data_IF_339206034590
#
_entry.id   IF_339206034590
#
_cell.length_a   1.000
_cell.length_b   1.000
_cell.length_c   1.000
_cell.angle_alpha   90.00
_cell.angle_beta   90.00
_cell.angle_gamma   90.00
#
_symmetry.space_group_name_H-M   'P 1'
#
loop_
_entity.id
_entity.type
_entity.pdbx_description
1 polymer ?
#
# COMPACT_ATOMS: atom_id res chain seq x y z
N UNK A 1 -29.34 -19.59 10.91
CA UNK A 1 -30.57 -19.71 10.42
C UNK A 1 -30.51 -20.87 9.23
N UNK A 2 -31.13 -22.32 9.49
CA UNK A 2 -31.22 -23.14 8.09
C UNK A 2 -32.56 -22.24 7.51
N UNK A 3 -32.46 -21.62 7.06
CA UNK A 3 -33.33 -20.76 5.96
C UNK A 3 -33.91 -22.11 4.77
N UNK A 4 -35.35 -22.21 5.12
CA UNK A 4 -36.08 -23.17 4.29
C UNK A 4 -35.75 -22.65 2.67
N UNK A 5 -34.90 -23.53 2.00
CA UNK A 5 -34.76 -22.82 0.42
C UNK A 5 -36.22 -22.62 -0.24
N UNK A 6 -37.47 -23.28 -0.17
CA UNK A 6 -38.42 -22.92 -0.45
C UNK A 6 -39.51 -21.64 0.48
N UNK A 7 -38.78 -21.21 1.65
CA UNK A 7 -39.67 -20.13 1.78
C UNK A 7 -39.66 -18.55 0.95
N UNK A 8 -40.35 -18.07 -0.02
CA UNK A 8 -40.20 -16.98 -0.21
C UNK A 8 -40.36 -16.07 1.18
N UNK A 9 -39.12 -15.70 1.27
CA UNK A 9 -39.21 -14.16 1.98
C UNK A 9 -39.49 -12.86 1.74
N UNK A 10 -40.53 -12.64 1.17
CA UNK A 10 -40.87 -11.41 0.96
C UNK A 10 -39.86 -10.16 1.53
N UNK A 11 -39.50 -9.41 0.75
CA UNK A 11 -38.23 -8.35 1.48
C UNK A 11 -39.46 -7.01 1.17
N UNK A 12 -40.19 -6.59 2.44
CA UNK A 12 -41.58 -6.06 1.70
C UNK A 12 -41.30 -5.28 3.43
N UNK A 13 -40.12 -4.92 4.00
CA UNK A 13 -40.03 -4.16 4.84
C UNK A 13 -39.39 -2.38 4.66
N UNK A 14 -40.43 -1.32 4.39
CA UNK A 14 -40.29 0.26 3.73
C UNK A 14 -39.76 0.46 5.22
N UNK A 15 -38.24 0.84 5.04
CA UNK A 15 -37.16 1.13 6.13
C UNK A 15 -35.80 0.68 6.56
N UNK A 16 -35.87 -0.25 5.80
CA UNK A 16 -35.04 -1.21 6.02
C UNK A 16 -33.67 -1.14 4.96
N UNK A 17 -32.95 -0.82 4.85
CA UNK A 17 -30.92 -1.19 3.93
C UNK A 17 -31.06 -2.50 3.46
N UNK A 18 -30.47 -2.94 2.39
CA UNK A 18 -29.69 -3.72 1.90
C UNK A 18 -28.86 -3.70 1.07
N UNK A 19 -27.42 -3.80 2.09
CA UNK A 19 -26.11 -3.77 1.01
C UNK A 19 -26.27 -5.33 0.19
N UNK A 20 -25.79 -5.35 -0.88
CA UNK A 20 -25.79 -6.80 -1.70
C UNK A 20 -24.49 -6.60 -1.90
N UNK A 21 -23.49 -7.77 -2.59
CA UNK A 21 -22.08 -8.00 -2.79
C UNK A 21 -22.93 -9.24 -4.50
N UNK A 22 -22.56 -8.66 -5.36
CA UNK A 22 -22.77 -8.81 -6.39
C UNK A 22 -21.33 -9.15 -7.11
N UNK A 23 -20.92 -11.07 -7.35
CA UNK A 23 -19.89 -11.42 -8.06
C UNK A 23 -19.82 -11.76 -9.29
N UNK A 24 -19.85 -11.55 -10.72
CA UNK A 24 -20.38 -11.33 -12.11
C UNK A 24 -21.67 -11.76 -12.35
N UNK A 25 -22.68 -11.13 -11.44
CA UNK A 25 -24.13 -10.77 -11.87
C UNK A 25 -24.53 -11.70 -10.60
N UNK A 26 -23.84 -12.38 -10.11
CA UNK A 26 -25.17 -13.54 -8.97
C UNK A 26 -24.71 -12.88 -7.71
N UNK A 27 -25.53 -12.77 -7.38
CA UNK A 27 -25.34 -12.56 -5.42
C UNK A 27 -24.53 -13.84 -4.94
N UNK A 28 -23.56 -12.95 -4.34
CA UNK A 28 -22.74 -13.66 -3.53
C UNK A 28 -22.94 -13.44 -2.27
N UNK A 29 -23.47 -11.99 -1.51
CA UNK A 29 -24.05 -12.11 -0.17
C UNK A 29 -25.29 -10.55 0.01
N UNK A 30 -25.71 -10.41 1.01
CA UNK A 30 -26.06 -9.54 1.80
C UNK A 30 -25.97 -9.49 2.84
N UNK A 31 -26.07 -7.85 3.50
CA UNK A 31 -26.11 -7.55 5.06
C UNK A 31 -27.54 -6.59 4.76
N UNK A 32 -28.22 -6.80 5.99
CA UNK A 32 -29.44 -5.88 5.86
C UNK A 32 -29.67 -4.97 7.82
N UNK A 33 -29.76 -3.62 7.24
CA UNK A 33 -29.59 -2.88 8.40
C UNK A 33 -31.04 -2.13 8.39
N UNK A 34 -30.92 -2.18 9.51
CA UNK A 34 -32.41 -1.24 10.34
C UNK A 34 -31.95 0.48 10.55
N UNK A 35 -32.20 1.24 10.32
CA UNK A 35 -32.26 2.76 10.93
C UNK A 35 -32.59 3.07 12.03
N UNK A 36 -31.95 4.11 12.81
CA UNK A 36 -32.85 4.42 14.34
C UNK A 36 -34.03 4.86 14.11
N UNK A 37 -34.78 5.03 13.15
CA UNK A 37 -36.44 5.63 13.21
C UNK A 37 -37.48 4.54 13.35
N UNK A 38 -38.46 3.95 13.22
CA UNK A 38 -39.41 3.81 12.81
C UNK A 38 -39.79 2.56 13.37
N UNK A 39 -39.07 1.56 13.64
CA UNK A 39 -39.42 0.35 14.37
C UNK A 39 -38.67 -0.41 15.94
N UNK A 40 -38.95 -0.85 16.64
CA UNK A 40 -37.97 -1.27 17.33
C UNK A 40 -37.12 -2.72 17.26
N UNK A 41 -36.10 -2.26 17.31
CA UNK A 41 -34.95 -3.17 17.18
C UNK A 41 -35.04 -4.56 17.69
N UNK A 42 -35.10 -5.45 17.12
CA UNK A 42 -34.94 -7.24 17.36
C UNK A 42 -34.49 -7.23 18.82
N UNK A 43 -33.20 -6.72 19.33
CA UNK A 43 -32.71 -6.68 20.08
C UNK A 43 -33.77 -5.90 21.62
N UNK A 44 -34.52 -5.20 21.03
CA UNK A 44 -35.43 -4.85 22.06
C UNK A 44 -36.31 -6.27 22.51
N UNK A 45 -36.90 -6.98 21.68
CA UNK A 45 -37.76 -8.03 21.99
C UNK A 45 -36.73 -9.04 22.61
N UNK A 46 -35.69 -9.14 23.04
CA UNK A 46 -34.93 -9.85 24.07
C UNK A 46 -34.36 -8.77 25.29
N UNK A 47 -34.18 -7.44 25.09
CA UNK A 47 -33.77 -6.97 26.49
C UNK A 47 -34.71 -5.47 26.26
N UNK A 48 -35.32 -4.97 27.52
CA UNK A 48 -35.77 -3.95 27.68
C UNK A 48 -35.43 -2.61 26.75
N UNK A 49 -35.90 -1.60 26.65
CA UNK A 49 -35.29 -0.69 26.44
C UNK A 49 -33.96 0.59 27.51
N UNK A 50 -34.53 -0.23 28.84
CA UNK A 50 -33.68 0.37 29.81
C UNK A 50 -32.40 -0.38 30.26
N UNK A 51 -32.64 -1.30 30.17
CA UNK A 51 -31.54 -2.97 29.90
C UNK A 51 -30.57 -2.27 28.95
N UNK A 52 -30.77 -1.94 28.06
CA UNK A 52 -30.11 -1.51 26.39
C UNK A 52 -29.20 0.04 27.25
N UNK A 53 -30.29 0.71 27.68
CA UNK A 53 -29.78 1.88 27.99
C UNK A 53 -28.54 1.99 29.10
N UNK A 54 -28.97 1.07 30.40
CA UNK A 54 -27.96 1.14 31.31
C UNK A 54 -26.78 -0.39 30.74
N UNK A 55 -26.34 -1.11 29.97
CA UNK A 55 -25.57 -1.44 29.43
C UNK A 55 -24.87 -1.59 27.87
N UNK A 56 -25.37 -0.84 27.14
CA UNK A 56 -25.53 -0.37 25.41
C UNK A 56 -25.00 0.95 25.88
N UNK A 57 -25.73 1.58 26.19
CA UNK A 57 -25.87 3.02 26.07
C UNK A 57 -24.97 3.90 27.60
N UNK A 58 -24.79 3.16 28.38
CA UNK A 58 -23.94 3.72 29.59
C UNK A 58 -22.50 4.15 29.01
N UNK A 59 -22.05 3.35 27.99
CA UNK A 59 -20.69 3.58 27.45
C UNK A 59 -20.67 4.85 26.31
N UNK A 60 -22.12 4.33 25.54
CA UNK A 60 -22.51 5.03 24.44
C UNK A 60 -23.37 6.79 24.07
N UNK A 61 -23.31 7.52 25.64
CA UNK A 61 -23.62 8.48 25.77
C UNK A 61 -25.48 8.61 24.73
N UNK A 62 -26.29 8.20 25.00
CA UNK A 62 -27.56 8.12 25.07
C UNK A 62 -28.13 8.68 23.31
N UNK A 63 -27.51 7.82 22.31
CA UNK A 63 -27.89 8.29 21.05
C UNK A 63 -28.50 7.03 19.96
N UNK A 64 -29.82 6.36 20.58
CA UNK A 64 -30.31 6.16 20.48
C UNK A 64 -31.21 6.45 18.90
N UNK A 65 -31.44 7.09 18.63
CA UNK A 65 -31.97 8.15 17.22
C UNK A 65 -30.28 8.09 16.27
N UNK A 66 -28.82 7.82 16.66
CA UNK A 66 -28.18 7.50 15.58
C UNK A 66 -27.69 5.78 15.89
N UNK A 67 -28.58 4.62 16.29
CA UNK A 67 -27.82 3.69 16.29
C UNK A 67 -28.73 2.77 15.21
N UNK A 68 -27.76 2.53 14.72
CA UNK A 68 -28.35 1.24 13.67
C UNK A 68 -28.38 -0.43 14.00
N UNK A 69 -29.23 -1.14 13.26
CA UNK A 69 -29.13 -2.81 14.14
C UNK A 69 -29.06 -3.61 13.10
N UNK A 70 -27.92 -4.38 13.10
CA UNK A 70 -27.48 -5.08 11.87
C UNK A 70 -27.98 -6.55 11.97
N UNK A 71 -29.25 -6.62 11.03
CA UNK A 71 -30.39 -8.08 11.15
C UNK A 71 -29.81 -9.14 10.37
N UNK A 72 -29.26 -9.08 9.33
CA UNK A 72 -28.44 -10.49 8.31
C UNK A 72 -27.96 -9.91 7.87
N UNK A 73 -26.74 -10.71 8.12
CA UNK A 73 -25.37 -11.10 7.12
C UNK A 73 -25.61 -12.38 6.72
N UNK A 74 -25.43 -12.58 4.97
CA UNK A 74 -26.13 -13.94 4.80
C UNK A 74 -24.77 -13.95 3.74
N UNK A 75 -24.18 -14.89 3.48
CA UNK A 75 -23.17 -15.03 2.44
C UNK A 75 -23.56 -16.67 1.36
N UNK A 76 -23.92 -16.70 0.59
CA UNK A 76 -23.99 -17.75 -0.96
C UNK A 76 -22.98 -18.63 -0.32
N UNK A 77 -23.12 -19.65 -0.14
CA UNK A 77 -22.03 -21.25 -0.06
C UNK A 77 -21.17 -21.30 -0.77
N UNK A 78 -21.38 -20.95 -2.18
CA UNK A 78 -20.44 -20.89 -3.02
C UNK A 78 -19.86 -19.90 -2.90
N UNK A 79 -19.78 -18.63 -2.62
CA UNK A 79 -18.83 -17.76 -2.43
C UNK A 79 -18.13 -17.80 -0.90
N UNK A 80 -18.09 -18.48 -0.11
CA UNK A 80 -17.63 -19.21 1.42
C UNK A 80 -16.34 -18.60 0.87
N UNK A 81 -15.75 -18.02 2.24
CA UNK A 81 -14.11 -18.27 1.67
C UNK A 81 -13.13 -16.98 0.96
N UNK A 82 -14.02 -16.00 0.63
CA UNK A 82 -13.66 -15.10 -0.24
C UNK A 82 -14.33 -13.68 0.25
N UNK A 83 -13.86 -13.93 1.73
CA UNK A 83 -14.26 -12.20 2.39
C UNK A 83 -15.85 -11.82 2.17
N UNK A 84 -16.20 -12.37 1.64
CA UNK A 84 -17.53 -11.25 1.35
C UNK A 84 -18.35 -11.26 2.38
N UNK A 85 -18.45 -11.87 3.80
CA UNK A 85 -18.87 -10.71 4.89
C UNK A 85 -18.33 -9.88 5.21
N UNK A 86 -16.75 -10.30 5.52
CA UNK A 86 -15.71 -8.57 5.75
C UNK A 86 -16.27 -7.41 4.77
N UNK A 87 -16.61 -7.66 3.31
CA UNK A 87 -17.00 -6.70 2.69
C UNK A 87 -18.09 -5.94 3.09
N UNK A 88 -19.37 -7.21 3.37
CA UNK A 88 -20.61 -6.37 3.48
C UNK A 88 -19.98 -5.81 4.70
N UNK A 89 -19.45 -6.02 6.01
CA UNK A 89 -19.67 -5.54 7.06
C UNK A 89 -18.94 -3.80 6.98
N UNK A 90 -17.99 -3.81 6.44
CA UNK A 90 -17.02 -2.84 6.09
C UNK A 90 -18.05 -1.63 5.26
N UNK A 91 -18.57 -1.90 4.17
CA UNK A 91 -19.49 -0.97 3.35
C UNK A 91 -20.78 -0.76 4.43
N UNK A 92 -20.90 -1.67 5.08
CA UNK A 92 -22.39 -1.40 6.01
C UNK A 92 -21.84 -0.28 7.03
N UNK A 93 -20.27 -0.07 7.46
CA UNK A 93 -19.70 0.88 8.23
C UNK A 93 -19.99 2.02 7.66
N UNK A 94 -19.05 2.21 6.45
CA UNK A 94 -19.32 3.09 6.22
C UNK A 94 -20.49 4.18 5.32
N UNK A 95 -21.68 3.34 5.01
CA UNK A 95 -23.06 3.51 5.02
C UNK A 95 -23.46 4.33 6.38
N UNK A 96 -23.45 3.21 6.99
CA UNK A 96 -24.16 4.08 8.51
C UNK A 96 -23.25 5.57 9.12
N UNK A 97 -21.89 5.67 8.52
CA UNK A 97 -21.25 6.84 9.42
C UNK A 97 -21.23 7.91 8.31
N UNK A 98 -21.70 7.70 7.12
CA UNK A 98 -22.39 8.73 5.99
C UNK A 98 -23.25 9.22 6.79
N UNK A 99 -24.38 8.35 7.27
CA UNK A 99 -25.69 9.10 7.86
C UNK A 99 -25.78 9.18 9.21
N UNK A 100 -24.53 10.14 9.79
CA UNK A 100 -24.33 10.29 11.00
C UNK A 100 -24.09 9.19 12.63
N UNK A 101 -24.33 8.16 11.94
CA UNK A 101 -24.75 7.09 12.76
C UNK A 101 -23.37 6.87 13.53
N UNK A 102 -23.50 6.15 15.06
CA UNK A 102 -22.55 6.23 16.01
C UNK A 102 -22.45 4.93 16.93
N UNK A 103 -23.61 4.02 16.43
CA UNK A 103 -23.62 2.82 17.11
C UNK A 103 -24.30 1.56 16.35
N UNK A 104 -23.75 0.54 16.33
CA UNK A 104 -24.15 -0.83 15.71
C UNK A 104 -24.86 -1.41 16.95
N UNK A 105 -25.73 -2.17 16.67
CA UNK A 105 -26.06 -3.68 17.91
C UNK A 105 -26.54 -4.76 16.95
N UNK A 106 -26.23 -5.57 16.96
CA UNK A 106 -26.70 -7.12 16.54
C UNK A 106 -26.76 -8.09 17.39
N UNK A 107 -27.73 -8.94 16.71
CA UNK A 107 -28.40 -10.33 17.41
C UNK A 107 -26.78 -11.38 16.93
N UNK A 108 -25.87 -12.38 16.84
CA UNK A 108 -25.07 -13.21 16.31
C UNK A 108 -25.58 -14.31 16.79
N UNK A 109 -25.61 -15.78 15.74
CA UNK A 109 -25.68 -16.93 16.37
C UNK A 109 -24.49 -17.42 16.69
N UNK A 110 -24.64 -18.30 17.59
CA UNK A 110 -23.48 -18.55 18.12
C UNK A 110 -22.13 -19.59 17.31
N UNK A 111 -22.91 -19.97 15.85
CA UNK A 111 -21.66 -20.78 15.11
C UNK A 111 -21.01 -19.13 14.78
N UNK A 112 -21.73 -18.02 14.69
CA UNK A 112 -20.73 -16.78 13.91
C UNK A 112 -20.22 -15.66 14.72
N UNK A 113 -20.76 -15.96 16.35
CA UNK A 113 -20.25 -14.73 17.00
C UNK A 113 -18.80 -14.28 17.27
N UNK A 114 -17.68 -15.17 17.03
CA UNK A 114 -16.17 -15.05 16.89
C UNK A 114 -16.07 -14.64 15.50
N UNK A 115 -16.97 -14.77 14.53
CA UNK A 115 -16.66 -13.98 13.56
C UNK A 115 -17.19 -12.23 13.53
N UNK A 116 -18.28 -12.17 14.28
CA UNK A 116 -18.36 -10.74 14.93
C UNK A 116 -17.43 -10.03 15.52
N UNK A 117 -16.82 -10.81 16.62
CA UNK A 117 -15.58 -10.61 17.91
C UNK A 117 -14.39 -9.87 16.91
N UNK A 118 -14.15 -10.54 15.91
CA UNK A 118 -13.03 -10.53 14.95
C UNK A 118 -13.10 -9.29 14.02
N UNK A 119 -14.09 -8.60 13.71
CA UNK A 119 -14.68 -7.73 13.20
C UNK A 119 -14.95 -6.69 14.07
N UNK A 120 -14.41 -6.56 15.81
CA UNK A 120 -14.72 -5.32 16.32
C UNK A 120 -15.93 -5.51 17.11
N UNK A 121 -16.87 -6.58 16.85
CA UNK A 121 -17.86 -6.40 17.97
C UNK A 121 -17.71 -6.45 19.36
N UNK A 122 -18.30 -6.19 20.52
CA UNK A 122 -17.92 -6.38 21.75
C UNK A 122 -19.59 -7.22 22.12
N UNK A 123 -19.72 -8.62 22.75
CA UNK A 123 -20.39 -9.25 23.29
C UNK A 123 -20.75 -8.79 24.38
N UNK A 124 -21.95 -8.32 24.73
CA UNK A 124 -22.71 -7.53 26.32
C UNK A 124 -23.23 -8.54 27.21
N UNK A 125 -23.48 -9.78 26.72
CA UNK A 125 -24.04 -10.80 27.43
C UNK A 125 -23.30 -12.50 27.14
N UNK A 126 -22.38 -12.27 27.90
CA UNK A 126 -21.67 -13.75 27.36
C UNK A 126 -22.64 -15.03 27.78
N UNK A 127 -23.38 -14.77 28.51
CA UNK A 127 -24.44 -16.26 28.76
C UNK A 127 -25.67 -16.73 27.06
N UNK A 128 -25.44 -15.78 26.58
CA UNK A 128 -26.42 -15.99 25.65
C UNK A 128 -27.71 -15.89 26.18
N UNK A 129 -28.45 -15.61 24.85
CA UNK A 129 -30.18 -16.05 25.04
C UNK A 129 -30.89 -17.19 24.07
N UNK A 130 -31.45 -17.96 24.74
CA UNK A 130 -31.49 -19.04 23.95
C UNK A 130 -33.35 -18.30 23.28
N UNK A 131 -33.46 -18.92 22.22
CA UNK A 131 -34.52 -18.66 21.29
C UNK A 131 -34.84 -19.60 20.26
N UNK A 132 -36.24 -20.61 21.18
CA UNK A 132 -35.60 -22.44 20.15
C UNK A 132 -34.77 -22.95 20.99
N UNK A 133 -34.26 -23.75 19.81
CA UNK A 133 -33.19 -24.50 20.00
C UNK A 133 -31.90 -23.66 19.68
N UNK A 134 -31.36 -22.35 19.39
CA UNK A 134 -30.42 -21.57 18.86
C UNK A 134 -30.13 -20.79 19.87
N UNK A 135 -29.11 -20.55 20.19
CA UNK A 135 -28.26 -19.94 21.27
C UNK A 135 -27.60 -18.32 20.45
N UNK A 136 -28.20 -16.99 20.79
CA UNK A 136 -27.83 -15.73 19.82
C UNK A 136 -27.36 -14.80 21.33
N UNK A 137 -26.38 -14.23 20.77
CA UNK A 137 -25.11 -13.48 21.60
C UNK A 137 -25.78 -11.61 21.22
N UNK A 138 -26.14 -10.95 21.87
CA UNK A 138 -26.30 -9.52 21.73
C UNK A 138 -25.25 -8.85 21.88
N UNK A 139 -24.59 -8.28 21.11
CA UNK A 139 -23.20 -7.53 20.56
C UNK A 139 -23.58 -5.88 20.08
N UNK A 140 -23.00 -5.32 20.27
CA UNK A 140 -22.74 -3.53 20.24
C UNK A 140 -21.14 -3.30 19.49
N UNK A 141 -21.14 -2.47 18.90
CA UNK A 141 -20.04 -1.65 18.21
C UNK A 141 -20.12 -0.33 17.86
N UNK A 142 -19.25 0.01 18.24
CA UNK A 142 -19.13 1.78 18.08
C UNK A 142 -18.52 1.66 16.36
N UNK A 143 -18.92 2.27 15.57
CA UNK A 143 -17.79 2.68 14.49
C UNK A 143 -16.55 3.19 14.53
N UNK A 144 -16.83 4.50 15.15
CA UNK A 144 -15.66 5.53 15.17
C UNK A 144 -14.97 4.74 16.39
N UNK A 145 -14.57 3.94 16.89
CA UNK A 145 -14.24 3.81 18.31
C UNK A 145 -13.18 2.57 17.02
N UNK A 146 -13.20 1.44 16.22
CA UNK A 146 -13.39 0.51 15.62
C UNK A 146 -12.30 1.35 14.59
N UNK A 147 -13.13 2.42 13.84
CA UNK A 147 -11.89 3.08 12.59
C UNK A 147 -10.89 4.16 13.25
N UNK A 148 -10.81 4.66 14.81
CA UNK A 148 -9.39 5.12 15.57
C UNK A 148 -8.27 3.62 16.00
N UNK A 149 -9.53 3.13 16.55
CA UNK A 149 -8.07 1.23 16.51
C UNK A 149 -7.69 0.90 15.36
N UNK A 150 -8.40 0.89 14.23
CA UNK A 150 -7.42 0.80 13.33
C UNK A 150 -6.97 1.62 12.52
N UNK A 151 -6.76 2.90 12.52
CA UNK A 151 -6.14 3.89 12.65
C UNK A 151 -5.13 3.98 13.53
N UNK A 152 -5.69 3.68 15.07
CA UNK A 152 -4.07 3.93 15.65
C UNK A 152 -3.35 2.33 15.93
N UNK A 153 -3.68 1.53 15.07
CA UNK A 153 -3.24 0.12 14.92
C UNK A 153 -2.05 0.34 13.92
N UNK A 154 -2.83 1.04 12.83
CA UNK A 154 -1.77 1.23 11.60
C UNK A 154 -0.79 2.35 12.22
N UNK A 155 -1.28 3.07 12.79
CA UNK A 155 0.27 4.40 13.76
C UNK A 155 1.10 3.62 14.58
N UNK A 156 0.13 2.66 15.12
CA UNK A 156 0.99 1.88 16.04
C UNK A 156 2.13 0.77 15.56
N UNK A 157 1.73 0.34 14.24
CA UNK A 157 2.57 -0.44 13.57
C UNK A 157 3.71 0.24 12.44
N UNK A 158 3.08 1.61 12.50
CA UNK A 158 3.61 2.82 11.88
C UNK A 158 4.96 2.94 12.80
N UNK A 159 4.89 3.49 13.80
CA UNK A 159 5.88 3.47 15.25
C UNK A 159 6.46 1.81 15.63
N UNK A 160 5.91 1.35 15.56
CA UNK A 160 6.70 -0.34 15.83
C UNK A 160 8.08 -0.14 14.57
N UNK A 161 7.69 0.22 13.43
CA UNK A 161 8.85 0.02 12.55
C UNK A 161 9.62 0.78 12.10
N UNK A 162 9.23 2.33 12.76
CA UNK A 162 10.44 2.94 13.25
C UNK A 162 11.46 2.65 14.14
N UNK A 163 10.68 1.99 15.65
CA UNK A 163 11.74 1.47 16.51
C UNK A 163 12.45 -0.13 15.67
N UNK A 164 11.92 -0.45 14.83
CA UNK A 164 12.78 -1.46 13.96
C UNK A 164 14.36 -0.78 13.00
N UNK A 165 15.38 -1.33 13.77
CA UNK A 165 16.53 -0.57 13.04
C UNK A 165 16.83 -1.46 11.04
N UNK A 166 15.47 -2.53 10.92
CA UNK A 166 15.47 -2.91 9.88
C UNK A 166 14.07 -2.52 9.07
N UNK A 167 14.70 -2.08 7.59
CA UNK A 167 13.95 -1.32 6.79
C UNK A 167 12.73 -3.08 6.09
N UNK A 168 11.36 -2.53 6.62
CA UNK A 168 10.51 -3.82 6.38
C UNK A 168 10.19 -3.01 4.96
N UNK A 169 9.40 -3.73 3.58
CA UNK A 169 9.78 -3.84 2.75
C UNK A 169 7.98 -4.42 2.23
N UNK A 170 6.95 -4.78 3.71
CA UNK A 170 6.28 -5.75 2.85
C UNK A 170 6.53 -7.21 3.28
N UNK A 171 5.74 -7.90 2.17
CA UNK A 171 6.25 -9.43 2.20
C UNK A 171 5.32 -10.39 3.47
N UNK A 172 4.81 -9.60 3.74
CA UNK A 172 4.18 -10.34 4.77
C UNK A 172 3.10 -11.84 4.68
N UNK A 173 2.89 -11.46 2.68
CA UNK A 173 2.08 -13.09 2.40
C UNK A 173 3.23 -14.11 3.02
N UNK A 174 4.56 -14.35 2.51
CA UNK A 174 5.54 -14.86 2.37
C UNK A 174 5.47 -15.42 4.19
N UNK A 175 5.46 -14.52 5.12
CA UNK A 175 5.54 -15.09 6.39
C UNK A 175 3.81 -16.02 6.77
N UNK A 176 3.04 -15.75 6.18
CA UNK A 176 1.60 -16.00 6.28
C UNK A 176 1.49 -17.33 5.28
N UNK A 177 1.96 -17.38 4.42
CA UNK A 177 1.91 -19.07 3.04
C UNK A 177 3.61 -19.55 3.82
N UNK A 178 4.58 -19.19 4.59
CA UNK A 178 5.75 -20.27 4.83
C UNK A 178 6.55 -20.79 3.18
N UNK A 179 6.50 -20.38 2.85
CA UNK A 179 6.72 -20.84 1.20
C UNK A 179 6.07 -21.77 0.64
N UNK A 180 4.67 -22.02 1.14
CA UNK A 180 3.93 -22.67 0.21
C UNK A 180 2.89 -22.00 -0.78
N UNK A 181 3.66 -21.96 -2.02
CA UNK A 181 2.68 -21.31 -3.47
C UNK A 181 1.55 -21.82 -3.42
N UNK A 182 0.94 -22.62 -2.97
CA UNK A 182 -0.94 -23.14 -3.36
C UNK A 182 -1.59 -21.76 -1.90
N UNK A 183 -0.93 -21.59 -0.71
CA UNK A 183 -1.51 -21.00 0.38
C UNK A 183 -1.25 -19.75 -0.12
N UNK A 184 -0.16 -18.86 -0.79
CA UNK A 184 0.23 -18.10 -0.90
C UNK A 184 -0.64 -17.33 -2.67
N UNK A 185 -1.21 -18.46 -3.58
CA UNK A 185 -1.93 -17.70 -4.74
C UNK A 185 -3.50 -17.76 -3.92
N UNK A 186 -3.65 -18.15 -2.89
CA UNK A 186 -5.07 -17.85 -1.99
C UNK A 186 -4.97 -16.58 -1.55
N UNK A 187 -3.96 -15.86 -1.08
CA UNK A 187 -4.09 -14.87 -0.75
C UNK A 187 -4.47 -13.64 -1.12
N UNK A 188 -4.69 -12.23 -1.27
CA UNK A 188 -4.90 -10.69 -1.79
C UNK A 188 -3.45 -9.96 -1.17
N UNK A 189 -2.28 -10.17 -2.15
CA UNK A 189 -1.47 -9.69 -1.60
C UNK A 189 -1.33 -7.99 -2.17
N UNK A 190 -1.06 -7.05 -1.47
CA UNK A 190 -0.98 -5.80 -1.67
C UNK A 190 0.09 -4.62 -0.79
N UNK A 191 0.67 -5.71 0.23
CA UNK A 191 1.78 -4.91 0.72
C UNK A 191 2.96 -4.90 -0.45
N UNK A 192 2.84 -5.80 -1.29
CA UNK A 192 4.14 -5.33 -2.64
C UNK A 192 3.43 -4.97 -4.14
N UNK A 193 4.09 -4.11 -4.59
CA UNK A 193 3.40 -3.94 -5.76
C UNK A 193 4.32 -4.45 -6.88
N UNK A 194 3.89 -5.92 -6.98
CA UNK A 194 4.94 -6.95 -7.80
C UNK A 194 3.96 -6.59 -9.11
N UNK A 195 4.33 -6.71 -10.13
CA UNK A 195 3.58 -6.74 -11.66
C UNK A 195 2.76 -7.74 -11.75
N UNK A 196 1.32 -7.72 -11.94
CA UNK A 196 0.23 -8.47 -12.35
C UNK A 196 0.19 -9.57 -13.34
N UNK A 197 1.30 -8.86 -14.48
CA UNK A 197 1.69 -9.77 -15.65
C UNK A 197 2.81 -10.38 -15.74
N UNK A 198 3.41 -11.64 -16.25
CA UNK A 198 4.14 -12.37 -16.25
C UNK A 198 5.13 -11.22 -17.27
N UNK A 199 6.38 -12.06 -16.75
CA UNK A 199 7.97 -11.34 -17.91
C UNK A 199 7.71 -11.99 -19.04
N UNK A 200 8.25 -10.74 -19.88
CA UNK A 200 8.68 -11.05 -21.62
C UNK A 200 8.60 -12.58 -21.40
N UNK A 201 8.24 -13.13 -22.34
CA UNK A 201 8.36 -14.78 -23.15
C UNK A 201 9.60 -14.71 -23.24
N UNK A 202 10.14 -14.00 -24.31
CA UNK A 202 11.50 -14.14 -24.48
C UNK A 202 12.79 -14.34 -23.25
N UNK A 203 12.34 -13.69 -22.29
CA UNK A 203 13.68 -13.78 -21.19
C UNK A 203 13.08 -15.11 -19.96
N UNK A 204 12.11 -15.39 -20.19
CA UNK A 204 11.45 -16.71 -20.06
C UNK A 204 11.95 -17.55 -20.54
N UNK A 205 12.00 -17.84 -21.76
CA UNK A 205 12.61 -18.84 -22.80
C UNK A 205 14.41 -18.85 -22.57
N UNK A 206 14.74 -17.62 -22.35
CA UNK A 206 16.43 -17.57 -21.83
C UNK A 206 16.84 -18.12 -20.67
N UNK A 207 15.93 -17.83 -19.78
CA UNK A 207 16.19 -18.76 -18.44
C UNK A 207 15.87 -20.25 -17.88
N UNK A 208 14.93 -20.28 -19.32
CA UNK A 208 14.82 -22.11 -19.05
C UNK A 208 15.72 -23.13 -19.85
N UNK A 209 16.56 -22.15 -20.81
CA UNK A 209 17.52 -23.24 -21.46
C UNK A 209 18.24 -22.71 -20.85
N UNK A 210 18.70 -21.67 -20.22
CA UNK A 210 20.32 -21.57 -19.29
C UNK A 210 20.04 -22.30 -18.16
N UNK A 211 19.28 -22.42 -17.09
CA UNK A 211 19.00 -22.32 -16.07
C UNK A 211 20.37 -22.95 -15.23
N UNK A 212 20.62 -24.04 -15.46
CA UNK A 212 21.85 -25.13 -14.74
C UNK A 212 22.75 -24.06 -15.09
N UNK A 213 23.39 -23.39 -15.86
CA UNK A 213 24.24 -22.44 -16.14
C UNK A 213 23.87 -21.44 -15.44
N UNK A 214 22.99 -20.91 -15.47
CA UNK A 214 22.90 -19.56 -13.82
C UNK A 214 22.77 -20.12 -12.48
N UNK A 215 22.22 -21.38 -12.45
CA UNK A 215 22.64 -21.66 -11.14
C UNK A 215 24.40 -22.27 -10.78
N UNK A 216 25.47 -22.26 -11.36
CA UNK A 216 26.77 -23.16 -11.99
C UNK A 216 27.53 -22.16 -11.67
N UNK A 217 27.33 -21.01 -13.08
CA UNK A 217 28.28 -20.06 -13.06
C UNK A 217 28.62 -18.04 -12.43
N UNK A 218 29.32 -18.20 -11.93
CA UNK A 218 29.39 -16.54 -11.45
C UNK A 218 29.50 -15.67 -12.86
N UNK A 219 28.30 -14.38 -12.50
CA UNK A 219 27.98 -13.68 -13.18
C UNK A 219 29.39 -12.84 -13.91
N UNK A 220 29.42 -12.42 -14.88
CA UNK A 220 30.57 -11.01 -15.20
C UNK A 220 30.87 -9.98 -13.92
N UNK A 221 32.15 -9.61 -13.54
CA UNK A 221 31.76 -8.76 -12.10
C UNK A 221 31.43 -6.88 -12.25
N UNK A 222 31.50 -6.79 -12.96
CA UNK A 222 31.31 -5.56 -13.66
C UNK A 222 29.85 -5.65 -14.81
N UNK A 223 29.23 -6.38 -14.70
CA UNK A 223 27.76 -6.73 -15.40
C UNK A 223 28.12 -5.44 -16.89
N UNK A 224 29.30 -5.47 -17.40
CA UNK A 224 29.20 -4.91 -18.58
C UNK A 224 28.40 -4.84 -19.77
N UNK A 225 28.47 -5.93 -20.16
CA UNK A 225 27.06 -6.77 -21.54
C UNK A 225 26.17 -5.93 -20.98
N UNK A 226 25.67 -5.96 -19.84
CA UNK A 226 24.32 -5.07 -18.96
C UNK A 226 24.33 -3.52 -19.23
N UNK A 227 25.23 -3.10 -18.97
CA UNK A 227 25.49 -1.66 -19.04
C UNK A 227 25.50 -1.06 -20.26
N UNK A 228 26.28 -1.91 -21.61
CA UNK A 228 26.59 -1.51 -22.64
C UNK A 228 25.10 -1.49 -23.60
N UNK A 229 23.91 -2.67 -22.90
CA UNK A 229 22.65 -2.99 -23.36
C UNK A 229 21.56 -2.12 -22.79
N UNK A 230 21.61 -1.46 -21.69
CA UNK A 230 21.13 -0.22 -21.17
C UNK A 230 21.13 0.77 -21.44
N UNK A 231 22.84 1.16 -21.96
CA UNK A 231 22.86 2.76 -22.20
C UNK A 231 22.54 2.36 -23.76
N UNK A 232 22.79 1.12 -24.64
CA UNK A 232 22.22 1.78 -26.18
C UNK A 232 20.57 2.04 -25.89
N UNK A 233 20.16 0.74 -25.67
CA UNK A 233 18.47 1.25 -25.43
C UNK A 233 17.99 2.32 -25.07
N UNK A 234 18.56 2.70 -24.17
CA UNK A 234 18.18 3.82 -23.53
C UNK A 234 18.76 5.81 -23.76
N UNK A 235 19.38 5.24 -25.18
CA UNK A 235 20.58 6.33 -25.81
C UNK A 235 21.29 7.12 -24.70
N UNK A 236 21.69 6.20 -23.88
CA UNK A 236 22.58 7.27 -22.61
C UNK A 236 24.35 6.61 -23.10
N UNK A 237 25.25 7.28 -22.69
CA UNK A 237 26.28 6.97 -22.68
C UNK A 237 26.85 5.71 -21.36
N UNK A 238 27.05 4.53 -21.88
CA UNK A 238 27.65 3.65 -21.28
C UNK A 238 28.63 4.17 -19.65
N UNK A 239 29.47 5.07 -19.73
CA UNK A 239 30.40 5.13 -18.52
C UNK A 239 28.84 6.14 -17.42
N UNK A 240 27.36 6.54 -17.94
CA UNK A 240 27.24 7.21 -16.91
C UNK A 240 25.62 6.24 -16.39
N UNK A 241 25.98 4.55 -16.62
CA UNK A 241 25.21 3.66 -16.10
C UNK A 241 25.65 3.09 -15.16
N UNK A 242 25.25 2.79 -14.26
CA UNK A 242 25.45 2.01 -13.20
C UNK A 242 24.21 0.63 -12.95
N UNK A 243 24.61 -0.66 -12.76
CA UNK A 243 23.72 -1.75 -12.42
C UNK A 243 23.96 -2.67 -10.97
N UNK A 244 23.25 -2.53 -10.54
CA UNK A 244 22.68 -3.34 -9.32
C UNK A 244 21.48 -4.35 -8.97
N UNK A 245 21.99 -5.30 -7.48
CA UNK A 245 20.80 -6.49 -7.72
C UNK A 245 19.58 -5.33 -7.01
N UNK A 246 18.83 -4.90 -7.79
CA UNK A 246 17.62 -4.00 -7.21
C UNK A 246 18.20 -2.80 -7.13
N UNK A 247 17.10 -1.62 -6.98
CA UNK A 247 16.91 -0.39 -6.55
C UNK A 247 17.60 -0.05 -5.57
N UNK A 248 17.08 -0.84 -4.32
CA UNK A 248 17.66 -0.70 -2.79
C UNK A 248 18.92 -1.01 -2.48
N UNK A 249 19.54 -2.12 -3.88
CA UNK A 249 21.11 -2.11 -3.37
C UNK A 249 21.81 -0.55 -4.43
N UNK A 250 21.11 0.05 -5.13
CA UNK A 250 21.64 1.36 -5.46
C UNK A 250 21.71 2.31 -4.27
N UNK A 251 20.64 2.47 -3.95
CA UNK A 251 19.88 3.47 -2.88
C UNK A 251 21.42 3.20 -1.60
N UNK A 252 21.41 2.84 -1.21
CA UNK A 252 22.11 1.77 -0.02
C UNK A 252 23.99 1.85 -0.44
N UNK A 253 23.81 2.04 -1.63
CA UNK A 253 25.63 2.36 -2.01
C UNK A 253 25.65 3.34 -2.50
N UNK A 254 24.79 4.68 -2.71
CA UNK A 254 25.00 5.51 -3.24
C UNK A 254 24.55 6.35 -2.34
N UNK A 255 23.21 6.63 -1.71
CA UNK A 255 23.05 7.78 -1.02
C UNK A 255 24.00 7.93 0.31
N UNK A 256 24.68 6.59 0.78
CA UNK A 256 25.59 7.22 1.89
C UNK A 256 27.21 8.05 1.26
N UNK A 257 27.73 7.82 0.50
CA UNK A 257 28.24 8.60 -0.56
C UNK A 257 28.13 10.01 -0.58
N UNK A 258 26.64 10.52 -0.62
CA UNK A 258 26.70 12.05 -1.55
C UNK A 258 25.86 12.52 -0.45
N UNK A 259 25.79 11.98 0.52
CA UNK A 259 24.86 12.45 1.76
C UNK A 259 25.57 12.51 3.39
N UNK A 260 25.52 12.95 3.90
CA UNK A 260 26.31 13.17 5.45
C UNK A 260 25.16 13.43 6.83
N UNK A 261 25.28 13.46 7.47
CA UNK A 261 24.37 13.23 9.19
C UNK A 261 24.31 15.07 8.68
N UNK A 262 25.17 15.88 7.78
CA UNK A 262 24.77 17.75 8.39
C UNK A 262 24.08 18.11 6.67
N UNK A 263 23.51 17.39 6.00
CA UNK A 263 22.87 17.33 5.08
C UNK A 263 21.36 17.17 5.32
N UNK A 264 20.83 18.56 4.52
CA UNK A 264 19.66 18.74 4.04
C UNK A 264 18.90 18.01 3.29
N UNK A 265 17.98 17.28 3.13
CA UNK A 265 17.25 16.22 1.73
C UNK A 265 15.62 16.99 2.42
N UNK A 266 15.06 17.43 0.48
CA UNK A 266 13.99 17.58 0.58
C UNK A 266 13.31 16.78 0.03
N UNK A 267 12.36 15.77 0.36
CA UNK A 267 11.90 14.44 0.10
C UNK A 267 9.99 14.44 -0.33
N UNK A 268 9.25 14.29 -1.33
CA UNK A 268 7.50 13.88 -1.80
C UNK A 268 7.29 13.40 -0.25
N UNK A 269 5.93 13.57 -0.03
CA UNK A 269 5.34 13.19 1.11
C UNK A 269 4.09 13.18 1.17
N UNK A 270 3.28 11.67 0.96
CA UNK A 270 3.66 10.66 0.79
C UNK A 270 4.57 10.52 0.17
N UNK A 271 5.87 9.59 0.26
CA UNK A 271 6.57 8.85 -0.87
C UNK A 271 7.44 7.22 -0.45
N UNK A 272 7.81 6.47 -1.05
CA UNK A 272 8.73 5.24 -1.20
C UNK A 272 9.43 5.31 0.16
N UNK A 273 8.74 4.54 1.27
CA UNK A 273 9.49 4.43 2.73
C UNK A 273 10.55 4.00 2.64
N UNK A 274 11.36 3.66 1.53
CA UNK A 274 12.55 2.99 1.88
C UNK A 274 13.79 4.13 1.94
N UNK A 275 13.05 5.09 1.38
CA UNK A 275 14.60 6.27 1.19
C UNK A 275 14.28 7.12 2.73
N UNK A 276 13.53 7.16 3.31
CA UNK A 276 13.24 7.92 4.44
C UNK A 276 13.61 7.22 5.49
N UNK A 277 13.68 5.33 5.43
CA UNK A 277 14.73 4.72 6.23
C UNK A 277 15.95 4.78 6.08
N UNK A 278 17.06 5.04 4.81
CA UNK A 278 17.94 5.48 4.56
C UNK A 278 18.70 6.63 5.30
N UNK A 279 17.53 7.52 4.69
CA UNK A 279 18.09 8.87 5.23
C UNK A 279 18.37 9.50 6.71
N UNK A 280 17.26 8.50 7.22
CA UNK A 280 17.28 8.89 8.94
C UNK A 280 18.07 7.72 9.56
N UNK A 281 17.90 6.51 9.33
CA UNK A 281 18.50 5.30 10.14
C UNK A 281 19.82 5.14 9.88
N UNK A 282 20.13 5.40 8.32
CA UNK A 282 21.22 4.63 8.14
C UNK A 282 22.31 5.44 7.64
N UNK A 283 22.30 7.12 7.05
CA UNK A 283 23.05 8.11 7.22
C UNK A 283 22.66 8.93 8.36
N UNK A 284 21.27 8.89 9.00
CA UNK A 284 21.55 10.40 9.94
C UNK A 284 21.42 11.68 9.35
N UNK A 285 20.66 12.08 8.22
CA UNK A 285 20.74 13.39 7.46
C UNK A 285 19.04 13.76 8.21
N UNK A 286 19.16 15.22 7.51
CA UNK A 286 17.71 16.14 7.95
C UNK A 286 16.91 15.88 7.24
N UNK A 287 15.67 15.26 7.14
CA UNK A 287 15.01 15.08 5.73
C UNK A 287 13.89 16.00 6.57
N UNK A 288 13.56 16.61 5.20
CA UNK A 288 12.28 17.91 5.18
C UNK A 288 11.41 17.15 4.24
N UNK A 289 9.80 17.17 4.28
CA UNK A 289 9.10 16.45 3.81
C UNK A 289 8.63 17.95 3.08
N UNK A 290 8.34 17.35 1.84
CA UNK A 290 7.33 19.08 0.76
C UNK A 290 5.85 17.83 0.86
N UNK A 291 4.79 17.91 1.65
CA UNK A 291 3.84 17.37 1.42
C UNK A 291 2.99 17.70 0.18
N UNK A 292 2.55 16.67 -0.20
CA UNK A 292 1.35 16.49 -1.31
C UNK A 292 0.23 16.19 -0.72
N UNK A 293 -0.92 17.28 -1.39
CA UNK A 293 -2.22 17.38 -0.70
C UNK A 293 -2.97 16.71 -1.27
N UNK A 294 -4.01 15.85 -0.88
CA UNK A 294 -5.07 15.42 -0.73
C UNK A 294 -5.97 15.92 -1.64
N UNK A 295 -6.35 17.04 -1.60
CA UNK A 295 -7.36 18.24 -1.94
C UNK A 295 -6.70 18.59 -3.28
N UNK A 296 -5.27 18.44 -3.76
CA UNK A 296 -4.95 18.70 -4.68
C UNK A 296 -4.72 17.77 -5.84
N UNK A 297 -4.70 16.32 -5.41
CA UNK A 297 -5.03 14.90 -6.20
C UNK A 297 -3.70 14.41 -5.94
N UNK A 298 -2.07 14.95 -4.96
CA UNK A 298 -1.09 14.75 -4.56
C UNK A 298 -0.15 14.94 -5.68
N UNK A 299 -0.73 16.05 -6.46
CA UNK A 299 0.18 17.16 -7.54
C UNK A 299 1.64 17.99 -6.85
N UNK A 300 2.20 17.89 -7.59
CA UNK A 300 3.58 18.67 -7.34
C UNK A 300 3.36 20.00 -7.55
N UNK A 301 3.52 21.16 -6.67
CA UNK A 301 3.36 22.44 -7.23
C UNK A 301 4.68 22.50 -7.06
N UNK A 302 4.94 22.62 -8.75
CA UNK A 302 6.09 23.24 -9.21
C UNK A 302 7.15 24.11 -8.53
N UNK A 303 6.65 25.56 -8.58
CA UNK A 303 7.29 26.44 -8.15
C UNK A 303 7.54 26.54 -6.37
N UNK A 304 6.80 25.96 -5.98
CA UNK A 304 6.60 25.49 -4.27
C UNK A 304 8.12 24.46 -4.38
N UNK A 305 8.01 23.91 -4.88
CA UNK A 305 9.13 22.21 -4.96
C UNK A 305 10.64 23.12 -5.24
N UNK A 306 10.96 23.89 -6.27
CA UNK A 306 11.40 24.73 -6.55
C UNK A 306 12.52 25.18 -5.87
N UNK A 307 11.30 26.43 -4.86
CA UNK A 307 11.68 27.40 -4.07
C UNK A 307 12.23 26.61 -2.74
N UNK A 308 11.74 25.99 -2.62
CA UNK A 308 11.78 24.25 -0.83
C UNK A 308 13.28 24.29 -1.09
N UNK A 309 13.74 23.62 -2.97
CA UNK A 309 15.01 23.24 -2.97
C UNK A 309 16.23 23.91 -2.80
N UNK A 310 15.83 25.21 -2.77
CA UNK A 310 17.08 26.33 -2.47
C UNK A 310 17.48 25.86 -1.31
N UNK A 311 16.93 25.53 -0.30
CA UNK A 311 17.28 25.38 0.87
C UNK A 311 18.00 24.19 1.06
N UNK A 312 17.79 23.55 0.08
CA UNK A 312 18.87 21.56 0.89
C UNK A 312 20.09 21.29 0.01
N UNK A 313 20.35 20.49 0.51
CA UNK A 313 21.73 20.17 -0.25
C UNK A 313 21.10 18.75 -1.16
N UNK A 314 20.02 18.20 -1.14
CA UNK A 314 19.50 17.18 -1.92
C UNK A 314 18.26 17.32 -2.11
N UNK A 315 17.42 16.78 -3.42
CA UNK A 315 16.53 16.84 -3.14
C UNK A 315 15.78 14.99 -4.21
N UNK A 316 14.87 14.41 -3.18
CA UNK A 316 14.56 12.78 -3.33
C UNK A 316 13.02 12.86 -4.01
N UNK A 317 12.79 12.65 -5.80
CA UNK A 317 11.77 12.42 -5.86
C UNK A 317 11.01 11.43 -6.33
N UNK A 318 10.06 10.89 -7.08
CA UNK A 318 9.75 9.51 -7.23
C UNK A 318 8.75 10.08 -8.58
N UNK A 319 8.58 9.19 -9.69
CA UNK A 319 8.21 10.09 -11.05
C UNK A 319 7.57 8.65 -12.09
N UNK A 320 6.69 8.45 -11.97
CA UNK A 320 5.55 8.35 -11.25
C UNK A 320 5.24 8.33 -9.78
N UNK A 321 4.67 9.11 -8.59
CA UNK A 321 5.13 8.68 -7.11
C UNK A 321 4.62 7.38 -6.68
N UNK A 322 5.07 6.76 -5.85
CA UNK A 322 4.68 5.71 -4.97
C UNK A 322 4.20 6.44 -3.59
N UNK A 323 3.74 6.24 -3.30
CA UNK A 323 2.05 5.32 -3.57
C UNK A 323 1.07 6.14 -4.14
N UNK A 324 1.32 7.47 -4.45
CA UNK A 324 -0.14 7.80 -4.95
C UNK A 324 -0.24 7.70 -6.42
N UNK A 325 0.55 7.42 -7.14
CA UNK A 325 0.43 7.24 -8.70
C UNK A 325 0.71 8.19 -9.82
N UNK A 326 0.73 9.45 -9.30
CA UNK A 326 0.85 10.56 -9.55
C UNK A 326 1.89 10.61 -10.53
N UNK A 327 1.99 10.94 -11.92
CA UNK A 327 2.81 11.33 -12.95
C UNK A 327 3.13 12.70 -13.01
N UNK A 328 4.44 13.21 -12.78
CA UNK A 328 4.25 14.96 -13.13
C UNK A 328 5.03 15.02 -13.90
N UNK A 329 4.39 15.93 -15.13
CA UNK A 329 4.84 15.96 -16.71
C UNK A 329 6.03 16.94 -16.60
N UNK A 330 5.74 17.70 -15.37
CA UNK A 330 6.58 19.06 -16.03
C UNK A 330 8.17 18.81 -15.05
N UNK A 331 8.39 17.57 -15.06
CA UNK A 331 9.70 17.05 -13.84
C UNK A 331 11.02 17.58 -14.50
N UNK A 332 10.96 17.39 -15.58
CA UNK A 332 12.11 17.83 -16.67
C UNK A 332 12.41 19.07 -16.58
N UNK A 333 11.38 19.82 -16.39
CA UNK A 333 11.34 21.61 -16.13
C UNK A 333 11.81 21.82 -14.23
N UNK A 334 11.37 21.39 -13.78
CA UNK A 334 11.39 21.10 -12.58
C UNK A 334 12.83 20.87 -12.64
N UNK A 335 13.92 20.24 -12.74
CA UNK A 335 15.12 19.80 -12.47
C UNK A 335 15.81 20.22 -13.09
N UNK A 336 15.43 20.87 -14.36
CA UNK A 336 16.50 22.15 -15.20
C UNK A 336 16.48 23.21 -14.04
N UNK A 337 15.23 23.70 -13.34
CA UNK A 337 15.22 24.90 -12.60
C UNK A 337 15.98 25.20 -11.22
N UNK A 338 15.64 23.69 -10.69
CA UNK A 338 16.63 23.26 -9.35
C UNK A 338 18.21 23.20 -10.55
N UNK A 339 18.57 23.04 -11.46
CA UNK A 339 19.67 22.94 -11.82
C UNK A 339 20.29 24.05 -12.14
N UNK A 340 19.40 25.13 -12.56
CA UNK A 340 19.61 26.47 -13.16
C UNK A 340 19.74 27.39 -12.01
N UNK A 341 19.04 27.74 -11.18
CA UNK A 341 19.23 28.18 -9.79
C UNK A 341 20.93 27.88 -8.76
N UNK A 342 21.56 27.06 -9.54
CA UNK A 342 22.84 26.52 -8.78
C UNK A 342 23.92 27.06 -8.85
N UNK A 343 24.13 28.15 -9.54
CA UNK A 343 25.05 29.40 -9.01
C UNK A 343 25.18 30.15 -7.94
N UNK A 344 24.12 30.01 -6.62
CA UNK A 344 24.05 30.31 -5.34
C UNK A 344 25.17 29.43 -4.78
N UNK A 345 25.71 29.89 -3.59
CA UNK A 345 26.41 29.37 -2.87
C UNK A 345 25.45 28.59 -2.18
N UNK A 346 24.14 28.08 -2.06
CA UNK A 346 23.28 27.22 -1.27
C UNK A 346 22.54 26.55 -2.03
N UNK A 347 23.36 25.95 -3.28
CA UNK A 347 22.93 24.80 -4.31
C UNK A 347 22.75 23.58 -3.79
N UNK A 348 21.72 23.04 -4.04
CA UNK A 348 21.11 21.63 -4.39
C UNK A 348 22.27 20.85 -4.74
N UNK A 349 22.91 19.67 -4.43
CA UNK A 349 24.09 19.57 -4.83
C UNK A 349 23.81 17.93 -5.69
N UNK A 350 22.56 17.27 -5.30
CA UNK A 350 22.01 16.07 -5.89
C UNK A 350 20.24 16.33 -6.16
N UNK A 351 20.38 15.91 -7.51
CA UNK A 351 19.09 15.79 -7.42
C UNK A 351 18.44 14.29 -7.77
N UNK A 352 18.00 13.56 -6.79
CA UNK A 352 17.52 12.04 -6.88
C UNK A 352 16.11 11.54 -7.78
N UNK A 353 15.92 10.82 -8.76
CA UNK A 353 14.88 11.23 -9.66
C UNK A 353 14.40 9.20 -9.51
N UNK A 354 13.63 9.07 -9.19
CA UNK A 354 13.07 7.53 -9.28
C UNK A 354 12.01 6.98 -10.50
N UNK A 355 12.52 6.55 -11.05
CA UNK A 355 11.30 6.51 -12.49
C UNK A 355 11.48 4.41 -11.95
N UNK A 356 10.99 4.55 -11.25
CA UNK A 356 10.54 3.02 -11.71
C UNK A 356 9.34 2.45 -12.05
N UNK A 357 8.65 3.26 -12.49
CA UNK A 357 7.23 2.94 -12.40
C UNK A 357 6.68 3.87 -14.11
N UNK A 358 7.68 4.84 -14.64
CA UNK A 358 7.89 5.72 -15.76
C UNK A 358 7.17 4.73 -17.01
N UNK A 359 7.88 3.73 -16.98
CA UNK A 359 7.63 2.75 -18.23
C UNK A 359 6.71 1.66 -18.45
N UNK A 360 5.51 2.27 -17.48
CA UNK A 360 3.66 1.81 -17.38
C UNK A 360 3.17 2.88 -18.11
N UNK A 361 3.84 4.31 -18.47
CA UNK A 361 3.49 5.20 -19.37
C UNK A 361 4.14 5.37 -20.58
N UNK A 362 3.48 5.23 -21.73
CA UNK A 362 3.59 4.74 -22.96
C UNK A 362 4.31 6.33 -23.69
N UNK A 363 3.96 7.66 -23.51
CA UNK A 363 3.75 8.78 -23.51
C UNK A 363 4.98 9.62 -22.41
N UNK A 364 5.09 8.67 -21.48
CA UNK A 364 6.14 9.82 -20.67
C UNK A 364 7.30 9.43 -21.31
N UNK A 365 7.95 10.82 -20.84
CA UNK A 365 9.52 11.14 -21.12
C UNK A 365 10.63 10.61 -19.52
N UNK A 366 11.75 10.08 -19.78
CA UNK A 366 12.36 9.79 -19.08
C UNK A 366 13.30 10.85 -19.34
N UNK A 367 13.99 11.32 -17.88
CA UNK A 367 14.79 11.86 -17.82
C UNK A 367 16.64 11.71 -17.84
N UNK A 368 16.55 10.34 -18.12
CA UNK A 368 17.57 9.72 -18.25
C UNK A 368 18.48 10.44 -19.32
N UNK A 369 17.75 11.10 -20.69
CA UNK A 369 18.80 11.73 -21.87
C UNK A 369 19.34 13.63 -20.90
N UNK A 370 18.82 13.22 -20.30
CA UNK A 370 18.94 15.07 -19.50
C UNK A 370 20.29 14.89 -18.88
N UNK A 371 20.86 13.62 -18.24
CA UNK A 371 21.86 13.75 -17.24
C UNK A 371 23.11 14.10 -18.23
N UNK A 372 23.26 13.76 -19.17
CA UNK A 372 24.20 14.09 -20.06
C UNK A 372 24.66 15.94 -19.76
N UNK A 373 23.79 16.65 -19.66
CA UNK A 373 23.68 18.43 -19.34
C UNK A 373 23.11 18.53 -17.95
N UNK A 374 22.91 17.76 -16.99
CA UNK A 374 22.73 17.79 -15.63
C UNK A 374 23.32 16.97 -14.75
N UNK A 375 24.57 17.70 -14.43
CA UNK A 375 25.71 16.87 -13.19
C UNK A 375 25.35 16.50 -11.73
N UNK A 376 24.10 17.27 -11.77
CA UNK A 376 23.70 17.08 -10.25
C UNK A 376 22.45 15.97 -10.32
N UNK A 377 22.14 15.28 -11.57
CA UNK A 377 21.10 14.81 -11.87
C UNK A 377 21.61 12.95 -11.65
N UNK A 378 20.68 12.59 -10.53
CA UNK A 378 20.92 10.84 -10.58
C UNK A 378 19.04 10.79 -11.00
N UNK A 379 19.34 9.78 -12.15
CA UNK A 379 17.82 8.80 -12.28
C UNK A 379 18.23 7.28 -11.90
N UNK A 380 17.22 6.70 -11.19
CA UNK A 380 17.07 5.58 -10.64
C UNK A 380 16.19 4.64 -11.15
N UNK A 381 16.24 3.67 -11.86
CA UNK A 381 15.35 2.75 -12.07
C UNK A 381 15.36 1.25 -11.73
N UNK A 382 14.06 0.73 -11.46
CA UNK A 382 14.08 -0.56 -11.14
C UNK A 382 13.31 -1.65 -12.32
N UNK A 383 14.07 -2.76 -12.67
CA UNK A 383 13.51 -3.69 -13.60
C UNK A 383 12.01 -4.88 -12.43
N UNK A 384 11.80 -4.54 -11.40
CA UNK A 384 11.10 -5.23 -10.61
C UNK A 384 9.39 -5.13 -11.31
N UNK A 385 9.43 -4.00 -11.65
CA UNK A 385 7.93 -3.23 -11.66
C UNK A 385 7.34 -3.99 -13.03
N UNK A 386 7.26 -2.53 -13.77
CA UNK A 386 7.43 -2.91 -15.17
C UNK A 386 7.54 -4.07 -15.78
N UNK A 387 9.12 -4.80 -16.09
CA UNK A 387 9.35 -5.77 -16.23
C UNK A 387 8.91 -6.97 -15.77
N UNK A 388 8.31 -7.10 -14.95
CA UNK A 388 7.82 -7.82 -13.78
C UNK A 388 9.18 -9.08 -13.31
N UNK A 389 10.36 -8.21 -13.43
CA UNK A 389 11.50 -9.14 -13.09
C UNK A 389 11.80 -8.54 -11.24
N UNK A 390 11.01 -8.65 -10.54
CA UNK A 390 11.13 -8.78 -8.94
C UNK A 390 11.88 -9.75 -8.45
N UNK A 391 12.33 -11.13 -8.70
CA UNK A 391 12.63 -12.32 -8.03
C UNK A 391 14.10 -12.35 -8.66
N UNK A 392 14.13 -11.26 -10.03
CA UNK A 392 15.84 -10.98 -10.23
C UNK A 392 16.55 -10.28 -10.15
N UNK A 393 15.89 -9.16 -8.98
CA UNK A 393 16.53 -8.08 -8.81
C UNK A 393 17.82 -7.47 -9.52
N UNK A 394 16.95 -6.64 -10.44
CA UNK A 394 17.58 -6.02 -11.34
C UNK A 394 17.18 -4.63 -11.49
N UNK A 395 18.10 -3.66 -11.49
CA UNK A 395 18.33 -2.25 -11.39
C UNK A 395 19.61 -1.69 -11.66
N UNK A 396 18.92 -0.35 -12.65
CA UNK A 396 19.86 0.71 -13.02
C UNK A 396 19.82 2.34 -12.57
N UNK A 397 21.22 2.88 -12.77
CA UNK A 397 20.97 3.58 -12.53
C UNK A 397 22.00 4.69 -13.30
N UNK A 398 21.39 6.48 -13.87
CA UNK A 398 22.24 6.92 -14.84
C UNK A 398 22.41 7.70 -14.39
N UNK A 399 24.10 8.78 -14.27
CA UNK A 399 24.09 10.11 -13.82
C UNK A 399 26.22 10.25 -13.99
N UNK A 400 26.15 11.26 -14.57
CA UNK A 400 27.19 11.42 -14.90
C UNK A 400 28.76 11.44 -13.34
N UNK A 401 27.79 10.91 -12.44
CA UNK A 401 28.65 10.76 -11.21
C UNK A 401 29.20 9.13 -11.07
N UNK A 402 28.83 8.23 -12.04
CA UNK A 402 28.72 6.89 -12.17
C UNK A 402 30.15 6.06 -12.06
N UNK A 403 30.66 7.14 -12.92
CA UNK A 403 32.36 6.99 -12.99
C UNK A 403 32.79 6.69 -11.36
N UNK A 404 32.56 7.54 -10.56
CA UNK A 404 32.96 7.27 -9.35
C UNK A 404 32.30 6.48 -7.89
N UNK A 405 30.43 6.64 -8.43
CA UNK A 405 30.26 5.97 -7.57
C UNK A 405 30.15 4.14 -7.89
N UNK A 406 30.17 3.73 -9.37
CA UNK A 406 30.45 2.04 -9.32
C UNK A 406 31.30 2.07 -8.21
N UNK A 407 32.39 2.23 -7.30
CA UNK A 407 33.42 1.36 -6.85
C UNK A 407 33.08 1.44 -5.35
N UNK A 408 31.48 1.68 -5.33
CA UNK A 408 31.10 1.58 -4.18
C UNK A 408 29.67 -0.06 -4.59
N UNK A 409 29.37 -0.02 -5.43
CA UNK A 409 28.90 -1.43 -6.23
C UNK A 409 29.94 -2.54 -5.82
N UNK A 410 29.37 -3.83 -5.20
CA UNK A 410 29.86 -5.21 -4.94
C UNK A 410 30.15 -5.70 -5.98
N UNK A 411 31.50 -6.31 -6.54
CA UNK A 411 31.25 -7.39 -7.67
C UNK A 411 30.22 -8.33 -8.11
N UNK A 412 29.85 -8.89 -8.69
CA UNK A 412 28.90 -9.68 -9.15
C UNK A 412 27.80 -9.11 -8.10
N UNK A 413 27.36 -8.06 -8.54
CA UNK A 413 25.99 -6.88 -7.56
C UNK A 413 24.63 -7.76 -8.59
N UNK A 414 24.79 -8.33 -9.76
CA UNK A 414 23.61 -8.60 -10.57
C UNK A 414 24.20 -10.33 -10.77
N UNK A 415 23.00 -10.79 -10.30
CA UNK A 415 23.19 -12.40 -10.24
C UNK A 415 23.15 -12.88 -11.93
N UNK A 416 23.89 -14.12 -12.59
CA UNK A 416 23.46 -14.23 -13.72
C UNK A 416 22.45 -14.32 -14.89
N UNK A 417 20.70 -15.27 -13.85
CA UNK A 417 20.00 -14.77 -14.61
C UNK A 417 19.09 -13.15 -14.56
N UNK A 418 19.77 -12.64 -13.97
CA UNK A 418 19.44 -11.06 -13.70
C UNK A 418 20.13 -10.59 -14.97
#
# INVERSE_FOLDING_TARGET
QQYDANSEQKIEDPGRHFIACLEDGVLAGYISLNPPQDKPFRITTYFSKETLEQTVYAECSHRLNSTYEVRALTVNPNFRGQNISFRLMRYALEFILERDGTDIVAMGHSDVVDLYRKNGMTVFNEHGILHGETLYYPMYLNPLAVMKEHAQRIDDDIAAEEEDDVCYHGGKSWDTSKFDFKVRDSLVVADVLDSPFPPCPEALDVLREQLERCCQESPPTQCEELIETVAHVRGVNAKHVAVSSGSSSLMFSFLPQLLNQDSNVLVLSPMYGEYSHILTHVIGCHMTNFVLQQDDGFRINADDLVEQSRLHDAVILVNPNSPTGVYCEEMSDIVRRIQDESESPTRCKMIWVDETYIDYMPDAQSLEPMVATTPSLIVCKSMSKCYALSGLRVAYAVSQKMTELRRFIPPWAVSLPG
#
